data_IF_839331209098
#
_entry.id   IF_839331209098
#
_cell.length_a   1.000
_cell.length_b   1.000
_cell.length_c   1.000
_cell.angle_alpha   90.00
_cell.angle_beta   90.00
_cell.angle_gamma   90.00
#
_symmetry.space_group_name_H-M   'P 1'
#
loop_
_entity.id
_entity.type
_entity.pdbx_description
1 polymer ?
#
# COMPACT_ATOMS: atom_id res chain seq x y z
N UNK A 1 -36.76 -17.80 2.05
CA UNK A 1 -35.66 -17.04 1.03
C UNK A 1 -35.40 -15.94 1.92
N UNK A 2 -34.34 -16.14 2.36
CA UNK A 2 -33.52 -14.94 3.38
C UNK A 2 -32.80 -13.79 2.83
N UNK A 3 -33.45 -12.68 3.14
CA UNK A 3 -33.31 -11.40 2.58
C UNK A 3 -31.50 -11.20 2.10
N UNK A 4 -31.56 -11.30 1.01
CA UNK A 4 -29.88 -10.73 0.77
C UNK A 4 -29.06 -9.34 1.42
N UNK A 5 -28.38 -9.37 2.69
CA UNK A 5 -27.95 -8.61 3.57
C UNK A 5 -27.54 -7.95 1.95
N UNK A 6 -27.77 -6.42 1.89
CA UNK A 6 -27.00 -5.86 0.74
C UNK A 6 -25.79 -5.40 1.09
N UNK A 7 -25.40 -5.97 2.16
CA UNK A 7 -23.53 -6.31 2.41
C UNK A 7 -23.67 -7.24 3.35
N UNK A 8 -22.61 -7.98 2.12
CA UNK A 8 -22.27 -9.46 2.47
C UNK A 8 -20.64 -9.05 2.73
N UNK A 9 -20.16 -8.35 4.45
CA UNK A 9 -19.37 -8.24 4.71
C UNK A 9 -17.87 -9.46 3.82
N UNK A 10 -17.68 -8.74 2.86
CA UNK A 10 -17.15 -9.39 2.49
C UNK A 10 -15.45 -10.43 2.80
N UNK A 11 -14.47 -11.09 2.87
CA UNK A 11 -13.59 -11.35 3.77
C UNK A 11 -12.64 -10.15 3.63
N UNK A 12 -12.56 -10.10 4.77
CA UNK A 12 -11.91 -8.64 5.08
C UNK A 12 -10.54 -8.50 4.63
N UNK A 13 -9.95 -9.94 4.32
CA UNK A 13 -8.72 -10.21 4.22
C UNK A 13 -8.93 -9.49 2.60
N UNK A 14 -9.59 -10.32 1.94
CA UNK A 14 -9.96 -9.50 0.32
C UNK A 14 -9.90 -8.04 0.78
N UNK A 15 -10.41 -7.26 1.26
CA UNK A 15 -10.79 -5.72 1.20
C UNK A 15 -9.86 -5.04 1.11
N UNK A 16 -8.66 -5.66 2.67
CA UNK A 16 -7.44 -5.05 3.00
C UNK A 16 -6.24 -5.69 1.37
N UNK A 17 -6.61 -7.16 0.92
CA UNK A 17 -5.72 -6.93 -0.28
C UNK A 17 -6.25 -6.32 -1.48
N UNK A 18 -7.14 -5.91 -1.56
CA UNK A 18 -7.80 -4.86 -2.54
C UNK A 18 -7.58 -3.08 -2.46
N UNK A 19 -7.65 -2.89 -1.13
CA UNK A 19 -6.65 -1.66 -0.58
C UNK A 19 -5.68 -1.52 -0.90
N UNK A 20 -5.13 -2.52 -0.07
CA UNK A 20 -3.66 -2.43 -0.45
C UNK A 20 -3.01 -2.69 -2.22
N UNK A 21 -3.61 -3.20 -2.81
CA UNK A 21 -3.42 -3.13 -4.23
C UNK A 21 -3.69 -1.85 -4.94
N UNK A 22 -4.62 -1.24 -4.32
CA UNK A 22 -4.90 0.26 -4.97
C UNK A 22 -3.44 1.43 -4.48
N UNK A 23 -3.20 1.26 -3.46
CA UNK A 23 -2.22 1.62 -2.41
C UNK A 23 -0.97 1.42 -3.24
N UNK A 24 -0.33 -0.08 -3.57
CA UNK A 24 0.52 -0.15 -4.22
C UNK A 24 0.71 0.24 -5.05
N UNK A 25 0.01 -0.01 -6.43
CA UNK A 25 -0.48 0.82 -7.62
C UNK A 25 -0.05 2.21 -7.35
N UNK A 26 -0.81 2.95 -6.94
CA UNK A 26 -0.43 4.59 -6.94
C UNK A 26 1.07 4.75 -6.61
N UNK A 27 1.21 4.14 -5.29
CA UNK A 27 3.06 4.10 -5.25
C UNK A 27 3.70 3.94 -6.17
N UNK A 28 3.64 3.10 -6.99
CA UNK A 28 4.28 2.46 -7.73
C UNK A 28 4.79 3.22 -9.25
N UNK A 29 3.50 3.78 -9.72
CA UNK A 29 3.46 4.60 -10.41
C UNK A 29 3.87 6.02 -10.16
N UNK A 30 3.48 6.54 -9.13
CA UNK A 30 4.60 7.70 -8.68
C UNK A 30 5.61 7.73 -8.68
N UNK A 31 6.58 6.13 -7.79
CA UNK A 31 7.45 6.03 -7.94
C UNK A 31 8.34 6.22 -9.64
N UNK A 32 7.80 5.31 -10.65
CA UNK A 32 7.85 5.45 -11.38
C UNK A 32 8.02 6.93 -12.44
N UNK A 33 7.13 7.75 -12.49
CA UNK A 33 7.26 8.95 -12.88
C UNK A 33 8.33 9.85 -12.30
N UNK A 34 8.23 9.88 -11.19
CA UNK A 34 9.82 10.34 -10.36
C UNK A 34 10.82 9.86 -10.99
N UNK A 35 10.98 8.98 -11.01
CA UNK A 35 12.25 8.23 -11.62
C UNK A 35 12.95 8.32 -13.17
N UNK A 36 11.20 8.92 -13.90
CA UNK A 36 11.56 9.33 -15.27
C UNK A 36 11.88 10.30 -15.47
N UNK A 37 11.87 11.36 -14.05
CA UNK A 37 11.83 12.92 -14.15
C UNK A 37 13.51 13.47 -13.43
N UNK A 38 14.45 12.55 -13.15
CA UNK A 38 15.16 12.56 -12.64
C UNK A 38 15.41 12.79 -11.17
N UNK A 39 14.57 12.25 -10.57
CA UNK A 39 13.46 12.39 -9.62
C UNK A 39 13.44 11.17 -8.42
N UNK A 40 14.70 11.02 -7.61
CA UNK A 40 14.88 9.68 -6.71
C UNK A 40 15.83 9.80 -5.29
N UNK A 41 15.83 8.41 -5.07
CA UNK A 41 16.42 7.86 -3.59
C UNK A 41 17.92 7.63 -4.32
N UNK A 42 18.78 7.96 -5.15
CA UNK A 42 19.55 7.83 -5.98
C UNK A 42 20.21 8.82 -7.55
N UNK A 43 19.35 9.21 -7.99
CA UNK A 43 19.70 9.94 -9.16
C UNK A 43 18.89 8.96 -9.92
N UNK A 44 17.94 9.09 -11.06
CA UNK A 44 17.22 8.68 -11.84
C UNK A 44 17.45 7.49 -12.55
N UNK A 45 17.19 6.14 -12.91
CA UNK A 45 17.25 5.38 -13.64
C UNK A 45 18.67 4.42 -13.70
N UNK A 46 19.70 5.07 -12.95
CA UNK A 46 20.70 4.45 -12.69
C UNK A 46 20.87 3.11 -11.46
N UNK A 47 20.95 2.05 -12.04
CA UNK A 47 21.56 1.01 -11.00
C UNK A 47 20.35 0.44 -10.50
N UNK A 48 20.55 1.17 -9.02
CA UNK A 48 19.91 0.89 -8.01
C UNK A 48 18.30 1.35 -7.99
N UNK A 49 18.11 2.47 -9.13
CA UNK A 49 16.92 3.12 -9.27
C UNK A 49 15.69 2.17 -9.91
N UNK A 50 16.18 1.19 -10.84
CA UNK A 50 15.34 -0.13 -11.64
C UNK A 50 15.27 -1.07 -10.50
N UNK A 51 16.25 -1.37 -9.60
CA UNK A 51 15.92 -2.76 -8.83
C UNK A 51 14.87 -1.90 -7.84
N UNK A 52 14.59 -0.79 -7.08
CA UNK A 52 13.91 -0.57 -5.90
C UNK A 52 12.73 -0.12 -6.87
N UNK A 53 12.05 -0.14 -8.49
CA UNK A 53 10.80 -0.42 -8.87
C UNK A 53 11.24 -1.61 -9.31
N UNK A 54 11.64 -2.77 -9.19
CA UNK A 54 10.93 -3.77 -9.08
C UNK A 54 10.52 -4.57 -8.11
N UNK A 55 11.22 -4.63 -7.02
CA UNK A 55 10.86 -4.88 -5.93
C UNK A 55 9.98 -4.01 -5.40
N UNK A 56 9.19 -2.77 -5.64
CA UNK A 56 8.18 -1.78 -5.54
C UNK A 56 6.71 -3.02 -6.17
N UNK A 57 7.35 -3.54 -7.65
CA UNK A 57 6.13 -4.07 -8.46
C UNK A 57 5.48 -5.81 -7.68
N UNK A 58 7.06 -6.28 -7.22
CA UNK A 58 7.16 -7.40 -6.69
C UNK A 58 6.11 -7.38 -5.25
N UNK A 59 6.41 -6.17 -4.63
CA UNK A 59 5.95 -5.72 -3.79
C UNK A 59 4.23 -5.86 -3.96
N UNK A 60 3.70 -4.84 -4.85
CA UNK A 60 2.40 -4.70 -5.19
C UNK A 60 1.15 -5.80 -5.46
N UNK A 61 2.34 -6.99 -6.12
CA UNK A 61 1.32 -7.99 -6.79
C UNK A 61 1.61 -9.13 -5.73
N UNK A 62 2.55 -9.58 -4.78
CA UNK A 62 3.46 -10.24 -3.67
C UNK A 62 2.23 -10.10 -2.58
N UNK A 63 2.03 -9.25 -1.43
CA UNK A 63 1.26 -8.78 -0.64
C UNK A 63 0.03 -8.84 -0.76
N UNK A 64 -0.95 -8.37 -1.74
CA UNK A 64 -2.27 -8.75 -2.14
C UNK A 64 -2.63 -9.87 -2.50
N UNK A 65 -1.03 -10.89 -3.20
CA UNK A 65 -1.53 -11.95 -3.24
C UNK A 65 -1.50 -13.19 -1.78
N UNK A 66 -1.15 -12.55 -0.90
CA UNK A 66 -0.59 -13.33 0.30
C UNK A 66 -2.20 -12.90 1.19
N UNK A 67 -2.44 -11.79 1.11
CA UNK A 67 -3.57 -11.73 1.65
C UNK A 67 -4.99 -12.33 1.28
N UNK A 68 -5.18 -12.27 0.09
CA UNK A 68 -6.06 -12.46 -0.91
C UNK A 68 -6.65 -14.11 0.29
N UNK A 69 -6.15 -15.05 -0.02
CA UNK A 69 -6.20 -16.46 0.53
C UNK A 69 -4.94 -17.27 1.35
N UNK A 70 -5.84 -17.78 2.56
CA UNK A 70 -4.83 -18.79 3.25
C UNK A 70 -4.15 -19.59 2.15
N UNK A 71 -2.68 -19.84 2.81
CA UNK A 71 -1.67 -20.61 1.98
C UNK A 71 -0.72 -21.14 3.10
N UNK A 72 -1.10 -22.59 3.03
CA UNK A 72 -0.70 -23.45 3.57
C UNK A 72 0.76 -23.46 3.82
N UNK A 73 1.63 -23.15 2.48
CA UNK A 73 3.12 -22.96 2.91
C UNK A 73 3.47 -21.89 3.57
N UNK A 74 3.18 -20.85 3.30
CA UNK A 74 3.49 -19.44 3.82
C UNK A 74 3.13 -19.32 5.57
N UNK A 75 1.86 -20.03 5.57
CA UNK A 75 1.73 -20.16 7.42
C UNK A 75 2.54 -21.31 8.00
N UNK A 76 3.01 -22.36 7.23
CA UNK A 76 3.54 -23.22 7.73
C UNK A 76 4.91 -22.96 8.00
N UNK A 77 5.49 -22.11 7.29
CA UNK A 77 7.31 -21.88 6.91
C UNK A 77 7.32 -20.37 7.29
N UNK A 78 6.48 -19.52 7.26
CA UNK A 78 7.13 -17.87 7.63
C UNK A 78 5.82 -17.65 8.42
N UNK A 79 5.11 -17.04 8.55
CA UNK A 79 3.31 -16.33 9.63
C UNK A 79 2.33 -17.17 8.81
N UNK A 80 1.14 -16.67 9.94
CA UNK A 80 0.08 -17.22 10.16
C UNK A 80 -0.52 -15.33 9.06
N UNK A 81 -1.54 -15.49 8.30
CA UNK A 81 -2.35 -14.48 7.45
C UNK A 81 -2.60 -13.33 8.36
N UNK A 82 -2.93 -13.55 9.84
CA UNK A 82 -3.03 -12.18 10.54
C UNK A 82 -2.14 -12.14 11.02
N UNK A 83 -0.82 -12.57 11.19
CA UNK A 83 0.42 -12.29 11.96
C UNK A 83 0.88 -10.92 11.19
N UNK A 84 0.62 -11.47 9.84
CA UNK A 84 1.47 -10.88 8.57
C UNK A 84 0.86 -9.68 8.32
N UNK A 85 -0.72 -9.82 8.42
CA UNK A 85 -1.49 -8.48 8.80
C UNK A 85 -0.85 -7.48 9.45
N UNK A 86 -0.47 -7.81 10.73
CA UNK A 86 -0.37 -6.98 12.03
C UNK A 86 1.42 -6.38 11.37
N UNK A 87 2.29 -7.16 11.33
CA UNK A 87 3.39 -6.91 10.40
C UNK A 87 3.48 -5.72 9.34
N UNK A 88 2.62 -5.95 8.66
CA UNK A 88 2.42 -5.28 7.55
C UNK A 88 1.63 -3.68 7.92
N UNK A 89 0.82 -4.09 9.12
CA UNK A 89 0.03 -2.81 9.04
C UNK A 89 0.79 -1.50 10.05
N UNK A 90 2.07 -2.46 10.81
CA UNK A 90 3.35 -1.74 11.15
C UNK A 90 4.23 -1.26 10.43
N UNK A 91 4.56 -1.78 9.21
CA UNK A 91 5.31 -1.33 8.22
C UNK A 91 4.54 -0.23 7.24
N UNK A 92 3.09 -0.41 7.32
CA UNK A 92 2.43 0.85 6.55
C UNK A 92 1.92 1.86 7.73
N UNK A 93 2.29 1.52 8.88
CA UNK A 93 2.44 3.01 9.99
C UNK A 93 3.84 3.71 9.78
N UNK A 94 4.82 3.35 9.80
CA UNK A 94 6.18 3.46 9.71
C UNK A 94 5.99 4.60 8.67
N UNK A 95 5.22 3.98 7.13
CA UNK A 95 5.71 4.41 6.03
C UNK A 95 4.56 5.38 5.98
N UNK A 96 3.57 5.72 6.47
CA UNK A 96 2.53 7.05 6.62
C UNK A 96 3.18 8.00 7.65
N UNK A 97 3.84 7.84 8.97
CA UNK A 97 4.94 8.39 8.91
C UNK A 97 6.04 9.15 8.46
N UNK A 98 6.75 8.35 7.68
CA UNK A 98 7.96 8.78 6.73
C UNK A 98 7.24 9.94 5.72
N UNK A 99 5.92 9.55 5.24
CA UNK A 99 5.42 10.86 4.12
C UNK A 99 4.99 11.96 4.89
N UNK A 100 4.26 11.31 6.07
CA UNK A 100 4.09 12.81 6.94
C UNK A 100 4.87 13.59 7.61
N UNK A 101 6.43 13.17 7.30
CA UNK A 101 7.77 14.35 7.32
C UNK A 101 7.81 14.96 6.39
N UNK A 102 7.93 14.14 5.32
CA UNK A 102 7.84 14.94 4.20
C UNK A 102 6.57 15.96 3.86
N UNK A 103 5.36 15.55 3.90
CA UNK A 103 4.26 16.47 3.76
C UNK A 103 4.14 17.90 4.59
N UNK A 104 5.31 17.53 5.63
CA UNK A 104 5.25 18.48 6.85
C UNK A 104 6.57 19.57 6.09
N UNK A 105 7.40 19.33 5.72
CA UNK A 105 8.45 20.05 5.48
C UNK A 105 7.91 21.42 4.74
N UNK A 106 8.72 22.97 4.78
CA UNK A 106 8.21 23.41 4.08
C UNK A 106 8.98 24.49 3.02
N UNK A 107 10.02 23.87 2.61
CA UNK A 107 10.85 23.56 1.46
C UNK A 107 10.74 22.25 0.68
N UNK A 108 9.82 22.68 -0.35
CA UNK A 108 9.54 20.95 -1.26
C UNK A 108 9.96 21.53 -2.66
N UNK A 109 10.55 21.00 -3.57
CA UNK A 109 10.44 21.01 -4.64
C UNK A 109 9.40 20.51 -5.60
N UNK A 110 8.97 20.97 -6.68
CA UNK A 110 8.25 20.79 -7.65
C UNK A 110 8.95 19.73 -8.54
N UNK A 111 7.84 18.92 -9.22
CA UNK A 111 7.81 18.23 -10.34
C UNK A 111 6.97 18.61 -11.25
N UNK A 112 6.68 18.47 -12.56
CA UNK A 112 5.87 18.48 -13.79
C UNK A 112 4.98 17.26 -13.60
N UNK A 113 3.96 18.17 -13.64
CA UNK A 113 2.54 17.27 -13.66
C UNK A 113 2.18 16.21 -14.28
N UNK A 114 1.47 15.37 -14.56
CA UNK A 114 1.27 14.25 -16.31
C UNK A 114 0.26 15.37 -16.63
N UNK A 115 -0.54 16.32 -15.99
CA UNK A 115 -1.54 16.53 -17.10
C UNK A 115 -1.17 18.36 -17.35
N UNK A 116 -0.09 18.61 -17.16
CA UNK A 116 0.47 20.03 -17.38
C UNK A 116 0.24 20.66 -15.90
N UNK A 117 1.11 21.54 -15.71
CA UNK A 117 1.24 22.20 -14.15
C UNK A 117 2.43 21.79 -13.36
N UNK A 118 2.48 22.11 -12.55
CA UNK A 118 3.76 21.60 -11.40
C UNK A 118 3.04 21.12 -10.14
N UNK A 119 3.66 20.40 -9.73
CA UNK A 119 2.94 19.02 -8.45
C UNK A 119 4.18 19.51 -7.37
N UNK A 120 4.11 20.43 -6.32
CA UNK A 120 4.77 20.00 -4.96
C UNK A 120 4.61 18.76 -4.72
N UNK A 121 6.18 18.35 -4.20
CA UNK A 121 6.33 17.25 -3.20
C UNK A 121 5.66 17.49 -1.90
N UNK A 122 5.06 18.36 -1.34
CA UNK A 122 4.08 18.54 -0.40
C UNK A 122 3.06 18.33 -0.37
N UNK A 123 2.10 18.39 -1.80
CA UNK A 123 0.56 18.13 -2.17
C UNK A 123 1.26 16.44 -2.91
N UNK A 124 2.03 16.29 -3.40
CA UNK A 124 2.54 14.56 -3.28
C UNK A 124 2.38 14.13 -2.37
N UNK A 125 2.54 14.48 -1.50
CA UNK A 125 2.99 13.63 -0.24
C UNK A 125 1.88 13.56 0.49
N UNK A 126 1.22 15.00 0.90
CA UNK A 126 -0.52 14.66 1.53
C UNK A 126 -1.13 13.24 0.62
N UNK A 127 -1.30 13.49 -0.42
CA UNK A 127 -2.15 12.79 -1.61
C UNK A 127 -1.78 11.16 -0.72
N UNK A 128 -0.57 10.79 -1.12
CA UNK A 128 0.35 9.53 -0.56
C UNK A 128 0.11 9.55 0.59
N UNK A 129 0.03 9.94 1.05
CA UNK A 129 -0.23 9.98 2.95
C UNK A 129 -2.00 9.66 3.05
N UNK A 130 -3.16 10.37 2.55
CA UNK A 130 -4.13 9.76 2.85
C UNK A 130 -4.43 8.64 2.22
N UNK A 131 -3.83 8.04 1.01
CA UNK A 131 -4.17 6.73 0.29
C UNK A 131 -3.17 5.78 1.47
N UNK A 132 -2.06 5.83 1.97
CA UNK A 132 -1.81 4.85 2.79
C UNK A 132 -2.25 5.41 4.20
N UNK A 133 -2.89 6.47 4.50
CA UNK A 133 -3.35 5.93 6.17
C UNK A 133 -4.90 5.02 5.53
N UNK A 134 -5.52 5.35 4.73
CA UNK A 134 -7.22 4.39 4.40
C UNK A 134 -6.58 2.87 4.07
N UNK A 135 -5.66 2.57 3.31
CA UNK A 135 -5.42 1.13 3.33
C UNK A 135 -4.31 0.38 4.47
N UNK A 136 -3.87 1.43 5.45
CA UNK A 136 -3.60 0.92 6.87
C UNK A 136 -4.59 0.66 7.66
N UNK A 137 -5.56 1.03 7.45
CA UNK A 137 -7.04 1.08 8.16
C UNK A 137 -7.81 -0.47 8.05
N UNK A 138 -7.69 -0.70 5.96
CA UNK A 138 -8.50 -1.86 6.25
C UNK A 138 -7.76 -2.82 6.31
N UNK A 139 -6.62 -2.86 6.12
CA UNK A 139 -5.24 -3.90 6.97
C UNK A 139 -5.61 -4.04 8.07
N UNK A 140 -5.67 -2.87 9.04
CA UNK A 140 -5.81 -3.24 10.65
C UNK A 140 -6.81 -3.69 10.94
N UNK A 141 -7.79 -3.50 10.11
CA UNK A 141 -9.50 -4.30 10.38
C UNK A 141 -8.80 -5.56 10.00
N UNK A 142 -8.64 -5.88 9.10
CA UNK A 142 -7.95 -7.77 8.84
C UNK A 142 -7.47 -8.32 10.00
N UNK A 143 -6.22 -7.36 10.49
CA UNK A 143 -5.21 -7.86 10.95
C UNK A 143 -5.78 -7.68 12.79
N UNK A 144 -6.96 -7.64 13.05
CA UNK A 144 -7.52 -7.38 14.63
C UNK A 144 -8.49 -7.78 14.51
N UNK A 145 -9.58 -7.63 13.58
CA UNK A 145 -10.89 -8.52 13.96
C UNK A 145 -10.90 -9.68 13.79
N UNK A 146 -11.96 -10.07 15.35
CA UNK A 146 -12.19 -11.72 15.21
C UNK A 146 -12.29 -12.24 14.36
N UNK A 147 -12.48 -13.64 14.34
CA UNK A 147 -13.13 -14.38 13.26
C UNK A 147 -14.25 -14.25 13.17
N UNK A 148 -14.92 -13.79 11.92
CA UNK A 148 -16.40 -14.35 11.83
C UNK A 148 -16.39 -15.41 11.77
N UNK A 149 -17.39 -16.04 12.40
CA UNK A 149 -17.82 -17.40 12.51
C UNK A 149 -18.34 -18.16 11.09
N UNK A 150 -18.10 -18.62 10.91
CA UNK A 150 -18.65 -19.14 9.04
C UNK A 150 -20.07 -19.36 9.60
N UNK A 151 -20.82 -19.10 8.78
CA UNK A 151 -22.58 -19.13 8.80
C UNK A 151 -22.51 -20.50 8.98
N UNK A 152 -23.36 -21.16 10.10
CA UNK A 152 -23.66 -22.51 10.09
C UNK A 152 -24.55 -22.87 9.34
#
# INVERSE_FOLDING_TARGET
>A
MTPARPFDPGDRFRDAARAYLVYGIVYWIGGVWLAFHGVGVRGAFAGRGILWLVLGLIFVIAIPYLLRRPRVWFERWVLGRRDFARILTLFMALRAWAVLRVALRAETASVAAPWGGEITFRAGAAVFFIVTIVAALFVAVAAWSPDQEPAK
#
